data_IF_906537415936
#
_entry.id   IF_906537415936
#
_cell.length_a   1.000
_cell.length_b   1.000
_cell.length_c   1.000
_cell.angle_alpha   90.00
_cell.angle_beta   90.00
_cell.angle_gamma   90.00
#
_symmetry.space_group_name_H-M   'P 1'
#
loop_
_entity.id
_entity.type
_entity.pdbx_description
1 polymer ?
#
# COMPACT_ATOMS: atom_id res chain seq x y z
N UNK A 1 -21.52 15.05 15.44
CA UNK A 1 -21.70 15.17 14.04
C UNK A 1 -20.49 14.38 13.97
N UNK A 2 -19.79 13.09 13.13
CA UNK A 2 -18.90 12.36 12.51
C UNK A 2 -17.92 13.49 12.18
N UNK A 3 -17.08 13.77 13.00
CA UNK A 3 -15.79 14.45 11.83
C UNK A 3 -15.59 13.97 11.01
N UNK A 4 -15.53 14.33 9.56
CA UNK A 4 -14.88 13.96 8.36
C UNK A 4 -13.96 14.55 8.05
N UNK A 5 -12.97 13.54 7.52
CA UNK A 5 -11.72 14.58 7.39
C UNK A 5 -11.30 13.97 5.32
N UNK A 6 -11.88 15.07 4.55
CA UNK A 6 -12.01 14.97 3.34
C UNK A 6 -13.47 14.26 2.88
N UNK A 7 -13.22 13.09 2.18
CA UNK A 7 -14.02 12.07 2.68
C UNK A 7 -14.76 10.85 3.32
N UNK A 8 -13.50 10.85 3.83
CA UNK A 8 -13.54 10.00 5.05
C UNK A 8 -14.04 10.29 6.14
N UNK A 9 -15.16 9.73 7.37
CA UNK A 9 -14.95 9.84 8.66
C UNK A 9 -14.23 9.27 9.31
N UNK A 10 -13.81 9.70 10.22
CA UNK A 10 -12.55 9.16 11.20
C UNK A 10 -12.40 7.53 11.68
N UNK A 11 -14.11 7.22 11.75
CA UNK A 11 -13.22 5.45 11.90
C UNK A 11 -13.21 4.58 10.84
N UNK A 12 -13.24 5.33 9.38
CA UNK A 12 -13.16 4.87 8.33
C UNK A 12 -11.26 5.09 8.22
N UNK A 13 -10.63 6.21 8.77
CA UNK A 13 -9.94 6.37 8.91
C UNK A 13 -8.51 5.21 9.49
N UNK A 14 -9.64 5.11 11.04
CA UNK A 14 -8.76 3.98 12.02
C UNK A 14 -9.03 2.87 11.23
N UNK A 15 -10.00 2.47 10.19
CA UNK A 15 -10.12 1.20 9.95
C UNK A 15 -9.04 0.88 8.77
N UNK A 16 -8.77 1.92 7.72
CA UNK A 16 -7.90 2.22 6.92
C UNK A 16 -6.18 1.81 8.13
N UNK A 17 -6.28 2.83 9.01
CA UNK A 17 -4.78 2.59 9.28
C UNK A 17 -4.20 1.64 9.88
N UNK A 18 -5.44 0.78 10.43
CA UNK A 18 -5.57 -0.85 11.22
C UNK A 18 -5.43 -1.99 10.00
N UNK A 19 -6.36 -1.51 8.77
CA UNK A 19 -6.52 -2.77 8.16
C UNK A 19 -4.52 -2.84 6.84
N UNK A 20 -4.28 -1.89 6.81
CA UNK A 20 -2.87 -1.75 5.94
C UNK A 20 -1.96 -3.09 6.71
N UNK A 21 -1.42 -2.79 7.96
CA UNK A 21 -0.32 -3.75 8.55
C UNK A 21 -0.77 -4.88 8.85
N UNK A 22 -2.29 -5.38 8.80
CA UNK A 22 -3.15 -6.57 8.88
C UNK A 22 -2.45 -7.15 7.12
N UNK A 23 -2.85 -6.16 6.06
CA UNK A 23 -3.11 -6.77 5.15
C UNK A 23 -1.41 -6.99 4.51
N UNK A 24 -0.63 -6.15 4.83
CA UNK A 24 0.75 -6.34 4.74
C UNK A 24 1.29 -7.37 5.51
N UNK A 25 0.74 -7.95 6.43
CA UNK A 25 1.17 -9.40 6.45
C UNK A 25 0.69 -10.43 6.37
N UNK A 26 -0.48 -10.38 5.75
CA UNK A 26 -1.25 -11.61 5.00
C UNK A 26 -0.48 -11.23 3.53
N UNK A 27 -0.50 -10.60 2.95
CA UNK A 27 -0.11 -10.38 1.43
C UNK A 27 1.56 -10.49 1.25
N UNK A 28 2.27 -10.20 2.36
CA UNK A 28 3.75 -10.51 1.94
C UNK A 28 4.21 -12.16 1.86
N UNK A 29 3.05 -12.61 2.20
CA UNK A 29 3.52 -14.54 1.81
C UNK A 29 3.38 -14.96 0.56
N UNK A 30 2.31 -13.85 0.10
CA UNK A 30 1.88 -14.44 -1.36
C UNK A 30 2.06 -13.27 -2.47
N UNK A 31 2.05 -12.76 -2.44
CA UNK A 31 3.02 -11.08 -3.50
C UNK A 31 3.92 -10.47 -3.71
N UNK A 32 4.87 -10.89 -2.11
CA UNK A 32 5.99 -10.16 -1.69
C UNK A 32 5.39 -8.64 -0.81
N UNK A 33 6.18 -8.15 -0.72
CA UNK A 33 5.99 -6.39 0.33
C UNK A 33 7.55 -5.66 -0.88
N UNK A 34 7.18 -4.53 -0.93
CA UNK A 34 8.21 -3.84 -0.77
C UNK A 34 8.90 -3.29 -2.29
N UNK A 35 8.15 -4.19 -3.32
CA UNK A 35 8.35 -3.95 -4.82
C UNK A 35 7.58 -3.29 -5.65
N UNK A 36 7.87 -3.07 -6.75
CA UNK A 36 7.21 -2.09 -7.87
C UNK A 36 5.79 -3.37 -8.37
N UNK A 37 6.65 -4.65 -8.59
CA UNK A 37 5.71 -5.82 -8.95
C UNK A 37 4.49 -5.82 -7.70
N UNK A 38 5.08 -5.90 -6.54
CA UNK A 38 3.42 -5.77 -5.05
C UNK A 38 2.54 -4.85 -5.62
N UNK A 39 3.12 -3.41 -5.74
CA UNK A 39 2.47 -2.33 -5.45
C UNK A 39 1.24 -2.61 -6.18
N UNK A 40 1.93 -2.92 -7.74
CA UNK A 40 1.12 -3.44 -9.21
C UNK A 40 -0.50 -3.76 -8.48
N UNK A 41 0.15 -4.76 -7.75
CA UNK A 41 -0.77 -5.96 -7.60
C UNK A 41 -1.80 -5.89 -6.49
N UNK A 42 -1.39 -4.83 -5.36
CA UNK A 42 -1.84 -3.86 -4.37
C UNK A 42 -2.89 -3.39 -4.87
N UNK A 43 -2.35 -2.63 -6.13
CA UNK A 43 -3.33 -1.21 -6.66
C UNK A 43 -4.78 -2.05 -7.64
N UNK A 44 -4.21 -3.31 -8.27
CA UNK A 44 -5.37 -4.17 -8.60
C UNK A 44 -5.92 -4.83 -7.83
N UNK A 45 -5.62 -5.04 -6.66
CA UNK A 45 -6.71 -5.70 -5.44
C UNK A 45 -7.35 -4.79 -4.94
N UNK A 46 -6.76 -3.61 -4.62
CA UNK A 46 -8.19 -2.25 -4.17
C UNK A 46 -8.86 -1.94 -5.33
N UNK A 47 -8.51 -1.78 -6.59
CA UNK A 47 -9.72 -2.01 -7.71
C UNK A 47 -11.21 -2.79 -7.50
N UNK A 48 -10.32 -4.12 -7.33
CA UNK A 48 -11.31 -5.02 -6.82
C UNK A 48 -11.99 -5.21 -5.61
N UNK A 49 -11.57 -5.04 -4.46
CA UNK A 49 -11.98 -5.45 -3.42
C UNK A 49 -12.83 -4.05 -3.12
N UNK A 50 -12.64 -2.84 -3.57
CA UNK A 50 -13.65 -1.29 -3.84
C UNK A 50 -14.87 -1.85 -4.74
N UNK A 51 -14.38 -2.09 -5.53
CA UNK A 51 -16.39 -2.72 -6.05
C UNK A 51 -16.84 -3.94 -5.89
N UNK A 52 -16.16 -4.75 -5.21
CA UNK A 52 -16.70 -6.05 -4.92
C UNK A 52 -17.28 -5.96 -3.27
N UNK A 53 -16.69 -5.58 -2.41
CA UNK A 53 -17.47 -5.10 -1.12
C UNK A 53 -17.91 -4.01 -0.59
N UNK A 54 -19.25 -4.13 -0.22
CA UNK A 54 -19.79 -2.37 -0.35
C UNK A 54 -19.72 -2.27 0.56
N UNK A 55 -19.62 -0.69 1.11
CA UNK A 55 -19.83 0.03 2.75
C UNK A 55 -18.85 0.43 3.01
N UNK A 56 -18.01 0.59 4.37
CA UNK A 56 -17.18 1.22 4.96
C UNK A 56 -15.91 0.47 5.19
N UNK A 57 -16.13 -0.84 4.91
CA UNK A 57 -14.80 -2.06 5.56
C UNK A 57 -14.19 -2.16 4.22
N UNK A 58 -15.04 -2.21 2.80
CA UNK A 58 -14.82 -2.37 1.81
C UNK A 58 -14.13 -1.75 1.11
N UNK A 59 -14.17 -0.05 1.20
CA UNK A 59 -13.77 0.71 1.15
C UNK A 59 -12.25 1.12 2.05
N UNK A 60 -12.11 0.69 3.18
CA UNK A 60 -11.39 0.60 4.24
C UNK A 60 -10.14 -0.33 3.40
N UNK A 61 -10.15 -1.34 3.35
CA UNK A 61 -9.75 -2.74 3.07
C UNK A 61 -8.99 -1.30 1.07
N UNK A 62 -10.17 -1.64 0.47
CA UNK A 62 -9.36 -0.84 -1.10
C UNK A 62 -8.56 0.05 -0.50
N UNK A 63 -8.89 1.28 0.37
CA UNK A 63 -8.05 2.12 0.46
C UNK A 63 -6.64 1.67 1.03
N UNK A 64 -6.66 1.05 2.15
CA UNK A 64 -5.21 0.63 2.37
C UNK A 64 -4.80 0.03 1.23
N UNK A 65 -5.20 -1.07 1.07
CA UNK A 65 -4.49 -1.71 -0.37
C UNK A 65 -4.21 -0.64 -1.72
N UNK A 66 -4.42 0.39 -1.89
CA UNK A 66 -4.46 1.78 -2.69
C UNK A 66 -2.90 2.83 -2.28
N UNK A 67 -3.06 2.66 -0.60
CA UNK A 67 -1.66 3.31 -0.22
C UNK A 67 -0.35 2.63 0.00
N UNK A 68 -0.59 1.49 0.63
CA UNK A 68 0.31 0.23 0.57
C UNK A 68 0.98 0.18 -0.95
N UNK A 69 -0.24 -0.12 -1.96
CA UNK A 69 0.88 -0.33 -3.19
C UNK A 69 1.24 1.05 -3.55
N UNK A 70 0.61 1.84 -3.64
CA UNK A 70 1.31 3.42 -3.97
C UNK A 70 2.69 3.66 -3.72
N UNK A 71 2.79 3.42 -2.40
CA UNK A 71 3.94 3.93 -1.29
C UNK A 71 5.49 2.43 -2.02
N UNK A 72 4.88 1.42 -2.40
CA UNK A 72 5.80 0.34 -3.03
C UNK A 72 6.30 0.77 -4.30
N UNK A 73 5.58 1.27 -5.10
CA UNK A 73 5.68 1.88 -6.28
C UNK A 73 6.27 3.25 -6.18
N UNK A 74 5.71 4.24 -5.31
CA UNK A 74 6.82 5.34 -5.22
C UNK A 74 8.00 4.98 -4.66
N UNK A 75 8.36 4.35 -3.38
CA UNK A 75 9.67 3.68 -2.86
C UNK A 75 10.86 3.42 -4.20
N UNK A 76 10.27 2.66 -5.22
CA UNK A 76 11.09 1.86 -5.77
C UNK A 76 11.03 3.00 -6.99
N UNK A 77 10.40 4.03 -7.72
CA UNK A 77 10.71 4.71 -8.32
C UNK A 77 11.75 6.04 -7.91
N UNK A 78 11.40 6.13 -6.33
CA UNK A 78 12.62 7.06 -5.92
C UNK A 78 13.94 6.27 -5.56
N UNK A 79 13.61 4.88 -5.13
CA UNK A 79 15.20 4.67 -5.00
C UNK A 79 15.91 4.27 -6.29
N UNK A 80 15.26 3.69 -7.66
CA UNK A 80 15.48 3.31 -8.78
C UNK A 80 16.15 4.84 -9.52
N UNK A 81 15.36 5.51 -9.12
CA UNK A 81 15.64 7.31 -9.62
C UNK A 81 17.08 8.02 -9.61
N UNK A 82 17.20 7.57 -8.02
CA UNK A 82 17.98 8.38 -7.02
C UNK A 82 19.62 7.33 -6.99
N UNK A 83 19.43 6.10 -7.72
CA UNK A 83 20.84 5.22 -7.58
C UNK A 83 20.81 4.60 -6.66
N UNK A 84 19.76 4.96 -5.28
CA UNK A 84 19.87 4.32 -3.84
C UNK A 84 19.43 2.45 -4.33
N UNK A 85 20.61 1.65 -4.21
CA UNK A 85 20.33 0.57 -4.35
C UNK A 85 20.51 -0.52 -2.89
N UNK A 86 19.06 -0.31 -2.26
CA UNK A 86 18.98 -1.09 -1.38
C UNK A 86 19.26 -2.28 -0.68
N UNK A 87 19.80 -2.53 -1.56
CA UNK A 87 21.07 -3.49 -1.25
C UNK A 87 22.54 -3.09 -1.46
N UNK A 88 23.02 -3.28 0.19
CA UNK A 88 24.75 -2.26 0.11
C UNK A 88 25.20 -3.18 -0.58
N UNK A 89 25.71 -2.82 -1.60
CA UNK A 89 26.95 -3.00 -2.12
C UNK A 89 27.59 -1.74 -2.23
N UNK A 90 28.46 -1.65 -1.86
CA UNK A 90 29.59 -0.44 -2.04
C UNK A 90 30.02 -0.93 -3.24
N UNK A 91 30.15 -1.12 -4.41
CA UNK A 91 31.07 -1.86 -5.40
C UNK A 91 32.54 -1.04 -4.84
N UNK A 92 33.43 -1.35 -4.40
CA UNK A 92 34.87 -1.09 -4.06
C UNK A 92 35.48 -0.36 -5.30
N UNK A 93 34.99 0.84 -5.27
CA UNK A 93 35.66 1.42 -6.74
C UNK A 93 37.44 1.22 -6.77
N UNK A 94 37.61 0.56 -7.89
CA UNK A 94 39.46 0.27 -7.64
C UNK A 94 40.17 1.41 -8.37
#
# INVERSE_FOLDING_TARGET
>A
MSEKIGKFNLKELAMVTIAKPVLEKVLAGVIGNGTLQSGIIKLVGAYFVGNSIDGSFGRAIATALAIDGGEDIAINLLSGGLGVNPAGTIEDTI
#
